data_IF_934715301393
#
_entry.id   IF_934715301393
#
_cell.length_a   1.000
_cell.length_b   1.000
_cell.length_c   1.000
_cell.angle_alpha   90.00
_cell.angle_beta   90.00
_cell.angle_gamma   90.00
#
_symmetry.space_group_name_H-M   'P 1'
#
loop_
_entity.id
_entity.type
_entity.pdbx_description
1 polymer ?
#
# COMPACT_ATOMS: atom_id res chain seq x y z
N UNK A 1 5.91 -16.18 -6.02
CA UNK A 1 6.47 -16.01 -5.03
C UNK A 1 7.57 -14.56 -5.08
N UNK A 2 6.85 -13.85 -3.78
CA UNK A 2 8.21 -12.59 -3.69
C UNK A 2 9.54 -12.85 -4.00
N UNK A 3 9.96 -12.26 -4.69
CA UNK A 3 11.45 -11.74 -4.82
C UNK A 3 12.45 -10.73 -3.66
N UNK A 4 11.41 -9.77 -3.33
CA UNK A 4 11.94 -8.71 -2.16
C UNK A 4 11.63 -9.69 -1.13
N UNK A 5 12.16 -9.23 0.12
CA UNK A 5 12.15 -10.08 1.10
C UNK A 5 11.21 -8.97 1.82
N UNK A 6 9.53 -8.82 2.25
CA UNK A 6 9.32 -7.66 2.94
C UNK A 6 9.49 -6.96 4.50
N UNK A 7 9.65 -5.92 4.23
CA UNK A 7 10.44 -5.55 5.84
C UNK A 7 8.96 -5.41 6.91
N UNK A 8 9.78 -5.92 8.17
CA UNK A 8 9.09 -5.62 9.06
C UNK A 8 8.69 -4.55 10.27
N UNK A 9 8.13 -3.68 10.64
CA UNK A 9 7.85 -2.70 11.73
C UNK A 9 9.15 -2.63 12.24
N UNK A 10 10.10 -3.31 12.38
CA UNK A 10 11.49 -2.92 13.03
C UNK A 10 12.89 -2.74 12.48
N UNK A 11 12.47 -3.32 10.80
CA UNK A 11 13.58 -3.17 9.92
C UNK A 11 14.09 -1.90 9.39
N UNK A 12 12.28 -0.92 9.23
CA UNK A 12 12.64 0.32 8.64
C UNK A 12 12.71 1.58 9.74
N UNK A 13 12.57 2.66 9.18
CA UNK A 13 13.34 3.86 9.88
C UNK A 13 11.94 4.66 10.29
N UNK A 14 11.92 5.42 11.05
CA UNK A 14 10.88 5.97 11.87
C UNK A 14 10.10 6.71 11.28
N UNK A 15 10.02 7.64 10.20
CA UNK A 15 9.31 7.93 9.41
C UNK A 15 8.07 7.07 8.75
N UNK A 16 9.09 6.13 8.10
CA UNK A 16 8.44 4.58 7.25
C UNK A 16 7.52 3.54 8.42
N UNK A 17 7.56 3.44 10.18
CA UNK A 17 7.30 3.40 10.88
C UNK A 17 5.60 3.56 11.48
N UNK A 18 6.33 5.46 10.96
CA UNK A 18 4.07 6.17 11.24
C UNK A 18 3.78 5.82 9.87
N UNK A 19 4.23 5.64 8.90
CA UNK A 19 3.23 5.10 8.00
C UNK A 19 2.45 3.79 8.62
N UNK A 20 3.40 2.36 8.76
CA UNK A 20 3.06 1.23 9.04
C UNK A 20 2.01 0.93 10.32
N UNK A 21 2.40 2.13 11.26
CA UNK A 21 1.42 2.14 11.87
C UNK A 21 -0.25 2.58 11.86
N UNK A 22 -0.08 3.76 10.70
CA UNK A 22 -1.14 4.28 10.11
C UNK A 22 -2.55 3.22 9.32
N UNK A 23 -1.33 2.27 8.56
CA UNK A 23 -1.97 1.10 8.26
C UNK A 23 -2.52 0.03 9.21
N UNK A 24 -1.77 -0.37 10.18
CA UNK A 24 -2.13 -0.99 11.56
C UNK A 24 -3.53 -0.49 12.24
N UNK A 25 -3.47 0.80 12.37
CA UNK A 25 -4.76 1.26 12.92
C UNK A 25 -5.75 1.80 11.60
N UNK A 26 -5.77 1.68 10.48
CA UNK A 26 -6.93 1.50 9.37
C UNK A 26 -7.51 -0.09 8.93
N UNK A 27 -6.23 -0.84 8.91
CA UNK A 27 -6.89 -2.09 8.06
C UNK A 27 -6.39 -3.23 9.03
N UNK A 28 -6.05 -2.81 10.08
CA UNK A 28 -5.39 -4.03 11.07
C UNK A 28 -4.11 -4.88 10.63
N UNK A 29 -3.39 -5.08 9.59
CA UNK A 29 -2.12 -5.19 8.55
C UNK A 29 -1.52 -4.07 7.60
N UNK A 30 -0.57 -4.26 7.01
CA UNK A 30 0.19 -4.25 6.52
C UNK A 30 0.21 -4.51 5.08
N UNK A 31 0.22 -3.58 4.42
CA UNK A 31 0.23 -4.85 2.79
C UNK A 31 1.35 -4.38 2.69
N UNK A 32 1.44 -6.22 1.98
CA UNK A 32 3.12 -6.68 1.54
C UNK A 32 3.74 -5.92 0.34
N UNK A 33 2.94 -5.30 -0.07
CA UNK A 33 3.77 -3.92 -1.69
C UNK A 33 4.39 -2.75 -0.85
N UNK A 34 3.24 -2.42 0.56
CA UNK A 34 4.00 -0.79 1.15
C UNK A 34 5.13 -1.83 2.00
N UNK A 35 5.16 -3.08 2.61
CA UNK A 35 6.47 -3.33 3.23
C UNK A 35 7.70 -3.80 2.80
N UNK A 36 7.75 -4.03 0.85
CA UNK A 36 8.57 -4.28 0.26
C UNK A 36 8.87 -2.40 -0.82
N UNK A 37 7.85 -1.67 -0.67
CA UNK A 37 8.28 -0.26 -0.93
C UNK A 37 9.44 0.00 0.21
N UNK A 38 9.09 -0.34 1.38
CA UNK A 38 9.83 -0.07 2.46
C UNK A 38 11.51 -0.06 2.59
N UNK A 39 12.15 -0.77 1.65
CA UNK A 39 13.57 -1.24 1.20
C UNK A 39 14.26 0.39 1.05
N UNK A 40 12.93 0.96 0.42
CA UNK A 40 13.28 2.53 -0.36
C UNK A 40 12.11 3.30 0.46
N UNK A 41 12.51 4.03 1.61
CA UNK A 41 11.57 5.00 2.36
C UNK A 41 11.08 6.16 1.37
N UNK A 42 11.73 6.71 0.36
CA UNK A 42 10.98 7.95 -0.79
C UNK A 42 10.01 7.10 -1.27
N UNK A 43 10.07 6.22 -1.92
CA UNK A 43 9.04 5.41 -2.42
C UNK A 43 8.17 4.57 -1.80
N UNK A 44 8.24 4.19 -0.46
CA UNK A 44 6.71 4.16 0.39
C UNK A 44 6.40 5.17 0.46
N UNK A 45 7.12 6.60 0.94
CA UNK A 45 6.28 7.77 1.57
C UNK A 45 5.33 8.40 -0.23
N UNK A 46 6.13 8.39 -1.19
CA UNK A 46 5.16 8.57 -2.50
C UNK A 46 3.97 8.11 -2.62
N UNK A 47 4.51 6.82 -2.41
CA UNK A 47 3.21 5.56 -2.86
C UNK A 47 2.31 5.52 -1.63
N UNK A 48 2.37 5.57 -0.46
CA UNK A 48 1.36 6.08 0.54
C UNK A 48 0.39 7.03 0.45
N UNK A 49 0.98 8.14 0.17
CA UNK A 49 -0.06 9.43 -0.05
C UNK A 49 -0.50 9.37 -1.35
N UNK A 50 -0.10 8.57 -2.41
CA UNK A 50 -0.75 8.63 -3.97
C UNK A 50 -2.06 7.63 -3.03
N UNK A 51 -1.93 6.77 -2.96
CA UNK A 51 -3.29 5.64 -2.64
C UNK A 51 -3.77 6.36 -2.16
N UNK A 52 -3.52 7.22 -0.64
CA UNK A 52 -4.38 7.15 0.16
C UNK A 52 -4.84 8.29 -0.56
N UNK A 53 -4.97 9.47 -1.00
CA UNK A 53 -5.11 10.31 -2.06
C UNK A 53 -6.26 9.81 -3.56
N UNK A 54 -5.99 9.01 -3.94
CA UNK A 54 -6.64 8.37 -4.90
C UNK A 54 -8.03 7.49 -4.18
N UNK A 55 -7.87 7.12 -3.43
CA UNK A 55 -8.87 6.07 -2.69
C UNK A 55 -9.57 6.98 -1.52
N UNK A 56 -9.53 7.72 -1.00
CA UNK A 56 -9.83 8.33 -0.25
C UNK A 56 -10.20 9.75 -0.29
N UNK A 57 -10.08 10.21 -1.59
CA UNK A 57 -10.22 11.45 -2.40
C UNK A 57 -11.41 11.97 -3.29
N UNK A 58 -11.95 12.99 -3.74
CA UNK A 58 -12.71 12.75 -4.48
C UNK A 58 -14.10 12.47 -4.91
N UNK A 59 -14.68 12.49 -6.01
CA UNK A 59 -16.34 12.18 -6.07
C UNK A 59 -16.50 10.81 -6.34
N UNK A 60 -15.54 9.74 -6.67
CA UNK A 60 -16.05 8.76 -6.67
C UNK A 60 -16.39 8.11 -5.60
N UNK A 61 -17.00 6.91 -5.26
CA UNK A 61 -17.13 6.26 -4.24
C UNK A 61 -16.29 5.23 -4.19
N UNK A 62 -15.67 4.81 -2.69
CA UNK A 62 -14.37 3.75 -2.43
C UNK A 62 -14.44 2.27 -3.22
N UNK A 63 -16.02 2.11 -2.70
CA UNK A 63 -16.48 0.78 -3.41
C UNK A 63 -15.94 0.57 -5.21
N UNK A 64 -16.73 1.51 -5.64
CA UNK A 64 -15.99 2.05 -6.96
C UNK A 64 -14.76 1.95 -7.66
N UNK A 65 -13.80 3.00 -6.66
CA UNK A 65 -12.21 2.92 -7.19
C UNK A 65 -12.06 1.17 -6.72
N UNK A 66 -12.12 0.81 -5.81
CA UNK A 66 -11.73 -0.69 -5.51
C UNK A 66 -12.01 -1.51 -6.58
N UNK A 67 -13.15 -1.83 -7.27
CA UNK A 67 -13.63 -2.58 -8.46
C UNK A 67 -12.96 -2.53 -9.39
N UNK A 68 -12.88 -1.33 -9.78
CA UNK A 68 -11.74 -0.84 -10.83
C UNK A 68 -10.31 -1.15 -10.49
N UNK A 69 -10.24 -1.51 -9.67
CA UNK A 69 -8.73 -1.69 -9.13
C UNK A 69 -8.32 -3.28 -9.71
N UNK A 70 -9.32 -4.22 -9.08
CA UNK A 70 -9.46 -5.13 -9.33
C UNK A 70 -10.37 -5.76 -10.66
N UNK A 71 -10.48 -5.02 -11.48
CA UNK A 71 -11.02 -5.70 -12.60
C UNK A 71 -9.56 -4.76 -13.84
N UNK A 72 -8.82 -3.98 -13.46
CA UNK A 72 -7.62 -4.11 -13.96
C UNK A 72 -6.44 -4.78 -13.83
N UNK A 73 -6.48 -5.77 -12.34
CA UNK A 73 -5.56 -6.64 -12.33
C UNK A 73 -6.19 -7.64 -12.69
N UNK A 74 -7.56 -8.27 -12.63
CA UNK A 74 -7.48 -9.14 -13.92
C UNK A 74 -6.91 -9.03 -15.26
N UNK A 75 -7.29 -7.84 -16.04
CA UNK A 75 -7.04 -8.03 -17.28
C UNK A 75 -5.28 -7.59 -17.36
N UNK A 76 -4.48 -7.94 -16.25
CA UNK A 76 -2.84 -7.88 -16.38
C UNK A 76 -2.43 -8.83 -15.91
N UNK A 77 -3.34 -9.94 -15.32
CA UNK A 77 -3.14 -11.10 -14.76
C UNK A 77 -2.25 -10.76 -13.31
N UNK A 78 -2.71 -10.02 -12.82
CA UNK A 78 -1.52 -9.60 -11.47
C UNK A 78 -2.80 -10.62 -10.45
N UNK A 79 -1.89 -11.50 -10.13
CA UNK A 79 -2.59 -12.20 -9.22
C UNK A 79 -2.41 -12.32 -7.80
N UNK A 80 -1.53 -11.05 -7.33
CA UNK A 80 -1.21 -10.44 -5.97
C UNK A 80 -2.46 -9.56 -5.37
#
# INVERSE_FOLDING_TARGET
MARIKPLTPQEVDQESQQIFEAFLRQRGNIPNMFRTLAHRPELLKTAYKHFSTILNTGTVDIRLKEMVGVRVSQMNQCEY
#
